data_IF_361600082128
#
_entry.id   IF_361600082128
#
_cell.length_a   1.000
_cell.length_b   1.000
_cell.length_c   1.000
_cell.angle_alpha   90.00
_cell.angle_beta   90.00
_cell.angle_gamma   90.00
#
_symmetry.space_group_name_H-M   'P 1'
#
loop_
_entity.id
_entity.type
_entity.pdbx_description
1 polymer ?
#
# COMPACT_ATOMS: atom_id res chain seq x y z
N UNK A 1 -10.35 -21.78 14.31
CA UNK A 1 -9.17 -20.76 14.30
C UNK A 1 -9.41 -19.99 12.97
N UNK A 2 -9.19 -18.95 12.86
CA UNK A 2 -9.31 -18.84 11.61
C UNK A 2 -7.69 -18.82 11.14
N UNK A 3 -7.96 -19.11 9.71
CA UNK A 3 -6.68 -19.51 8.95
C UNK A 3 -6.68 -18.00 8.65
N UNK A 4 -5.59 -17.38 8.48
CA UNK A 4 -5.20 -16.51 8.20
C UNK A 4 -4.75 -16.44 7.08
N UNK A 5 -4.60 -15.86 5.67
CA UNK A 5 -3.80 -15.78 4.59
C UNK A 5 -3.03 -14.37 4.92
N UNK A 6 -2.08 -14.22 4.93
CA UNK A 6 -1.10 -12.88 5.21
C UNK A 6 -0.16 -13.00 4.41
N UNK A 7 0.57 -12.06 3.87
CA UNK A 7 1.77 -11.46 3.22
C UNK A 7 2.43 -10.32 3.42
N UNK A 8 3.66 -10.24 3.58
CA UNK A 8 4.10 -8.98 3.89
C UNK A 8 5.32 -9.13 2.29
N UNK A 9 5.02 -7.77 1.99
CA UNK A 9 6.03 -7.27 0.70
C UNK A 9 6.66 -5.81 1.48
N UNK A 10 7.77 -5.86 0.78
CA UNK A 10 8.80 -4.30 1.36
C UNK A 10 8.34 -3.53 -0.18
N UNK A 11 8.35 -2.39 0.48
CA UNK A 11 7.97 -1.20 -0.35
C UNK A 11 8.67 0.07 -0.37
N UNK A 12 8.55 1.34 -1.11
CA UNK A 12 8.89 2.37 -0.74
C UNK A 12 7.94 3.12 -1.63
N UNK A 13 7.58 3.68 -0.27
CA UNK A 13 6.56 5.24 -1.02
C UNK A 13 6.54 6.02 0.48
N UNK A 14 5.15 6.99 0.04
CA UNK A 14 4.79 7.62 1.34
C UNK A 14 3.47 7.70 1.50
N UNK A 15 2.84 7.43 2.65
CA UNK A 15 1.65 7.46 3.19
C UNK A 15 1.39 9.05 3.97
N UNK A 16 0.17 9.00 3.95
CA UNK A 16 -0.34 10.37 4.79
C UNK A 16 -1.22 9.57 5.61
N UNK A 17 -1.02 10.02 7.26
CA UNK A 17 -1.64 9.86 8.54
C UNK A 17 -1.93 10.99 9.25
N UNK A 18 -3.35 11.24 8.99
CA UNK A 18 -3.43 12.75 9.27
C UNK A 18 -3.20 14.14 7.92
N UNK A 19 -2.31 14.49 9.24
CA UNK A 19 -2.05 15.96 8.43
C UNK A 19 -0.11 15.73 8.10
N UNK A 20 0.01 14.02 8.33
CA UNK A 20 1.45 13.97 8.37
C UNK A 20 1.90 12.67 7.26
N UNK A 21 3.08 13.03 6.69
CA UNK A 21 3.57 12.27 5.70
C UNK A 21 4.63 11.02 6.13
N UNK A 22 4.77 10.18 6.09
CA UNK A 22 5.43 9.28 6.56
C UNK A 22 6.55 8.00 5.21
N UNK A 23 8.04 7.86 5.48
CA UNK A 23 7.97 7.13 4.37
C UNK A 23 7.36 5.49 4.86
N UNK A 24 6.77 5.15 3.81
CA UNK A 24 6.24 3.71 3.71
C UNK A 24 7.34 2.31 3.15
N UNK A 25 7.84 1.86 4.11
CA UNK A 25 8.66 0.69 3.71
C UNK A 25 8.12 -0.83 3.87
N UNK A 26 7.07 -0.75 4.19
CA UNK A 26 6.10 -2.52 3.94
C UNK A 26 4.58 -2.55 3.97
N UNK A 27 4.20 -2.81 2.97
CA UNK A 27 3.03 -3.54 2.60
C UNK A 27 2.85 -4.59 3.52
N UNK A 28 1.20 -4.89 4.46
CA UNK A 28 1.03 -6.37 5.29
C UNK A 28 -0.52 -6.78 4.75
N UNK A 29 -0.97 -7.31 3.70
CA UNK A 29 -1.57 -7.75 3.13
C UNK A 29 -2.21 -9.07 3.78
N UNK A 30 -3.50 -8.90 4.37
CA UNK A 30 -4.12 -10.47 4.82
C UNK A 30 -5.65 -10.35 4.54
N UNK A 31 -6.16 -11.60 4.42
CA UNK A 31 -7.83 -11.56 4.32
C UNK A 31 -8.12 -12.64 5.47
N UNK A 32 -8.47 -11.27 5.93
CA UNK A 32 -9.18 -11.92 7.71
C UNK A 32 -9.85 -11.11 8.31
N UNK A 33 -10.62 -10.98 9.29
CA UNK A 33 -11.54 -10.30 10.05
C UNK A 33 -11.18 -8.85 10.57
N UNK A 34 -12.32 -7.89 9.69
CA UNK A 34 -12.16 -6.68 9.39
C UNK A 34 -12.15 -5.79 11.06
N UNK A 35 -11.43 -4.62 11.07
CA UNK A 35 -11.63 -4.09 12.57
C UNK A 35 -13.24 -3.50 12.04
N UNK A 36 -13.04 -2.67 11.12
CA UNK A 36 -14.53 -1.68 11.00
C UNK A 36 -15.32 -2.41 10.05
N UNK A 37 -14.85 -2.49 8.86
CA UNK A 37 -15.99 -2.87 7.86
C UNK A 37 -16.84 -3.74 8.06
N UNK A 38 -18.17 -4.38 7.84
CA UNK A 38 -19.24 -4.91 8.32
C UNK A 38 -18.94 -6.09 7.19
N UNK A 39 -17.98 -6.78 7.78
CA UNK A 39 -17.70 -7.85 6.45
C UNK A 39 -17.31 -9.13 7.82
N UNK A 40 -16.93 -10.60 7.31
CA UNK A 40 -16.49 -11.49 8.22
C UNK A 40 -15.22 -11.43 7.70
N UNK A 41 -14.77 -11.40 6.20
CA UNK A 41 -13.89 -11.27 6.12
C UNK A 41 -13.35 -10.05 5.05
N UNK A 42 -12.06 -9.22 5.08
CA UNK A 42 -12.12 -8.60 4.19
C UNK A 42 -10.67 -8.83 4.15
N UNK A 43 -10.15 -7.94 2.58
CA UNK A 43 -8.96 -7.56 2.31
C UNK A 43 -8.14 -6.41 3.06
N UNK A 44 -6.88 -6.57 4.13
CA UNK A 44 -7.00 -5.93 4.51
C UNK A 44 -5.11 -5.46 4.14
N UNK A 45 -4.92 -4.09 3.99
CA UNK A 45 -3.94 -3.88 3.92
C UNK A 45 -3.25 -2.65 4.98
N UNK A 46 -2.06 -3.00 4.94
CA UNK A 46 -1.61 -2.19 6.33
C UNK A 46 -0.06 -1.19 5.33
N UNK A 47 0.16 -0.54 5.15
CA UNK A 47 1.34 0.19 4.94
C UNK A 47 1.32 1.11 6.17
N UNK A 48 3.09 0.33 6.55
CA UNK A 48 3.81 0.54 7.65
C UNK A 48 5.19 0.95 7.68
N UNK A 49 5.73 1.66 8.65
CA UNK A 49 7.39 1.76 8.53
C UNK A 49 7.47 1.63 10.28
N UNK A 50 8.07 0.44 10.70
CA UNK A 50 8.13 0.55 12.25
C UNK A 50 9.13 0.46 13.02
N UNK A 51 10.07 1.07 11.75
CA UNK A 51 11.22 1.86 12.68
C UNK A 51 10.63 3.30 13.25
N UNK A 52 9.55 3.76 12.89
CA UNK A 52 8.96 5.04 12.98
C UNK A 52 8.25 5.28 14.12
N UNK A 53 7.48 3.85 14.40
CA UNK A 53 6.40 3.23 15.47
C UNK A 53 5.39 2.63 14.97
N UNK A 54 4.47 2.65 16.07
CA UNK A 54 3.17 1.94 15.48
C UNK A 54 2.29 3.48 14.97
N UNK A 55 2.14 4.59 15.04
CA UNK A 55 1.46 5.86 14.53
C UNK A 55 2.19 5.57 13.08
N UNK A 56 3.30 5.58 12.30
CA UNK A 56 3.65 5.56 11.24
C UNK A 56 2.96 4.11 10.17
N UNK A 57 1.48 4.38 9.90
CA UNK A 57 0.65 3.55 9.50
C UNK A 57 -0.63 3.48 8.62
N UNK A 58 -0.69 3.06 8.02
CA UNK A 58 -2.14 3.38 6.92
C UNK A 58 -2.79 2.10 6.47
N UNK A 59 -4.13 1.88 7.58
CA UNK A 59 -5.15 0.66 7.32
C UNK A 59 -5.62 0.96 6.17
N UNK A 60 -5.99 -0.07 5.33
CA UNK A 60 -7.50 -0.18 4.40
C UNK A 60 -8.21 -1.77 4.64
N UNK A 61 -9.49 -1.13 4.28
CA UNK A 61 -10.01 -2.73 4.85
C UNK A 61 -11.28 -2.73 3.37
N UNK A 62 -11.24 -3.93 2.51
CA UNK A 62 -11.52 -3.63 1.52
C UNK A 62 -12.52 -5.10 1.08
N UNK A 63 -13.77 -5.09 0.36
CA UNK A 63 -13.85 -6.04 -0.06
C UNK A 63 -13.48 -7.12 -1.08
N UNK A 64 -13.52 -7.81 -1.18
CA UNK A 64 -12.84 -8.56 -2.31
C UNK A 64 -12.68 -8.13 -3.70
N UNK A 65 -14.60 -8.20 -4.13
CA UNK A 65 -14.44 -7.27 -5.32
C UNK A 65 -14.05 -6.11 -5.57
N UNK A 66 -13.77 -5.01 -3.98
CA UNK A 66 -13.03 -3.82 -4.38
C UNK A 66 -11.59 -4.07 -4.54
N UNK A 67 -10.92 -5.28 -4.15
CA UNK A 67 -9.87 -5.41 -3.60
C UNK A 67 -9.45 -5.78 -5.22
N UNK A 68 -10.21 -6.48 -5.96
CA UNK A 68 -9.88 -6.89 -7.70
C UNK A 68 -10.17 -5.88 -8.61
N UNK A 69 -11.18 -5.11 -7.89
CA UNK A 69 -11.02 -3.74 -8.78
C UNK A 69 -9.63 -2.87 -8.60
N UNK A 70 -9.20 -2.52 -7.30
CA UNK A 70 -8.53 -1.97 -7.29
C UNK A 70 -6.95 -2.02 -7.63
N UNK A 71 -6.85 -3.71 -7.88
CA UNK A 71 -5.44 -3.86 -8.74
C UNK A 71 -5.69 -3.97 -9.72
N UNK A 72 -6.98 -4.51 -10.62
CA UNK A 72 -7.10 -3.89 -12.20
C UNK A 72 -6.59 -2.38 -12.23
N UNK A 73 -7.21 -1.53 -11.61
CA UNK A 73 -6.87 -0.27 -11.52
C UNK A 73 -6.13 0.43 -11.48
N UNK A 74 -5.12 0.22 -10.84
CA UNK A 74 -3.48 -0.03 -10.61
C UNK A 74 -2.85 -0.55 -11.65
N UNK A 75 -2.98 -1.84 -12.53
CA UNK A 75 -2.54 -2.10 -13.81
C UNK A 75 -2.75 -1.45 -15.10
N UNK A 76 -4.10 -0.61 -15.11
CA UNK A 76 -4.54 -0.01 -16.44
C UNK A 76 -3.69 1.20 -15.79
N UNK A 77 -4.08 1.43 -14.59
CA UNK A 77 -3.10 3.52 -14.75
C UNK A 77 -1.28 2.95 -15.32
N UNK A 78 -0.71 1.85 -14.37
CA UNK A 78 0.84 1.65 -15.18
C UNK A 78 0.89 1.23 -16.29
N UNK A 79 -0.19 0.50 -17.02
CA UNK A 79 -0.18 0.16 -18.71
C UNK A 79 -0.14 1.77 -19.59
N UNK A 80 -0.99 2.24 -19.20
CA UNK A 80 -1.41 3.55 -19.78
C UNK A 80 0.08 5.03 -19.60
N UNK A 81 -0.07 4.63 -18.82
CA UNK A 81 1.62 5.74 -18.51
C UNK A 81 2.52 4.98 -19.25
N UNK A 82 3.18 3.28 -19.31
CA UNK A 82 4.21 2.59 -19.70
C UNK A 82 3.98 3.19 -21.48
N UNK A 83 2.38 3.22 -22.02
CA UNK A 83 2.05 3.26 -23.26
C UNK A 83 2.64 5.00 -23.65
N UNK A 84 2.60 5.84 -22.91
CA UNK A 84 2.75 6.94 -23.01
C UNK A 84 3.80 7.42 -23.05
N UNK A 85 5.00 6.40 -22.20
CA UNK A 85 5.87 6.62 -21.89
C UNK A 85 6.90 7.37 -21.08
N UNK A 86 5.85 7.61 -20.18
CA UNK A 86 6.70 8.63 -18.78
C UNK A 86 6.57 7.67 -17.45
N UNK A 87 6.15 6.24 -17.66
CA UNK A 87 6.68 5.21 -16.92
C UNK A 87 8.15 5.57 -16.20
N UNK A 88 8.13 5.75 -15.02
CA UNK A 88 9.51 6.23 -14.29
C UNK A 88 10.22 4.90 -13.71
N UNK A 89 11.41 4.63 -13.66
CA UNK A 89 11.66 3.52 -13.16
C UNK A 89 12.42 4.27 -11.99
N UNK A 90 12.18 3.41 -10.68
CA UNK A 90 12.85 4.04 -9.37
C UNK A 90 14.01 3.90 -9.49
N UNK A 91 15.21 4.09 -9.59
CA UNK A 91 16.16 4.16 -9.30
C UNK A 91 16.70 3.87 -7.73
N UNK A 92 15.97 3.44 -7.34
CA UNK A 92 16.39 2.88 -6.08
C UNK A 92 17.48 3.79 -5.66
N UNK A 93 17.76 4.13 -6.06
CA UNK A 93 18.73 4.80 -5.69
C UNK A 93 18.42 6.10 -4.89
N UNK A 94 18.23 6.04 -5.38
CA UNK A 94 18.19 7.39 -4.43
C UNK A 94 17.81 7.94 -3.89
N UNK A 95 17.40 8.01 -4.03
CA UNK A 95 17.20 8.85 -3.13
C UNK A 95 16.86 8.67 -2.30
N UNK A 96 17.21 9.38 -1.83
CA UNK A 96 17.01 9.46 -0.58
C UNK A 96 16.54 10.33 -0.61
N UNK A 97 16.26 10.90 -0.18
CA UNK A 97 15.74 11.36 0.03
C UNK A 97 14.95 12.18 -0.01
N UNK A 98 14.98 12.17 -1.18
CA UNK A 98 14.42 13.63 -0.89
C UNK A 98 13.59 12.79 -1.98
N UNK A 99 13.08 13.26 -1.48
CA UNK A 99 12.72 13.15 -1.62
C UNK A 99 11.74 13.03 -2.22
N UNK A 100 10.97 13.61 -2.37
CA UNK A 100 10.57 13.41 -2.92
C UNK A 100 9.81 13.85 -3.37
N UNK A 101 9.78 14.20 -3.46
CA UNK A 101 9.11 14.12 -3.89
C UNK A 101 8.27 13.72 -4.24
N UNK A 102 8.69 13.37 -4.52
CA UNK A 102 7.64 13.33 -5.03
C UNK A 102 6.90 13.25 -5.05
N UNK A 103 6.65 13.44 -5.36
CA UNK A 103 5.79 13.20 -5.51
C UNK A 103 5.69 13.00 -5.81
#
# INVERSE_FOLDING_TARGET
>A
MCTMIAQQVKIMGRGKNGPEWFDVREANVSYDHPYDLPLEHALNIDFVNEAMGPGARVAVELSVDAARQLVQTIQAVLAEADQRGVLEDCPVIAVPARVPSTT
#
